data_IF_868883804935
#
_entry.id   IF_868883804935
#
_cell.length_a   1.000
_cell.length_b   1.000
_cell.length_c   1.000
_cell.angle_alpha   90.00
_cell.angle_beta   90.00
_cell.angle_gamma   90.00
#
_symmetry.space_group_name_H-M   'P 1'
#
loop_
_entity.id
_entity.type
_entity.pdbx_description
1 polymer ?
#
# COMPACT_ATOMS: atom_id res chain seq x y z
N UNK A 1 -32.90 -0.81 24.40
CA UNK A 1 -32.11 -0.06 24.63
C UNK A 1 -30.57 -0.45 23.90
N UNK A 2 -30.74 -1.37 25.20
CA UNK A 2 -29.66 -2.36 25.10
C UNK A 2 -29.05 -2.81 23.89
N UNK A 3 -30.05 -3.58 23.08
CA UNK A 3 -30.21 -4.25 21.96
C UNK A 3 -29.34 -3.39 20.90
N UNK A 4 -29.64 -2.29 20.69
CA UNK A 4 -29.19 -1.05 19.99
C UNK A 4 -27.59 -0.51 20.61
N UNK A 5 -27.55 -0.83 21.32
CA UNK A 5 -26.10 -0.40 21.69
C UNK A 5 -25.28 -1.45 21.17
N UNK A 6 -25.63 -2.73 21.58
CA UNK A 6 -24.75 -4.17 21.19
C UNK A 6 -24.83 -3.75 19.51
N UNK A 7 -25.91 -3.83 19.08
CA UNK A 7 -26.01 -3.64 17.86
C UNK A 7 -24.81 -2.06 16.83
N UNK A 8 -24.81 -1.16 17.17
CA UNK A 8 -23.85 -0.19 17.41
C UNK A 8 -22.45 -0.80 17.44
N UNK A 9 -22.60 -1.36 18.88
CA UNK A 9 -20.60 -2.03 19.01
C UNK A 9 -20.46 -2.48 18.30
N UNK A 10 -21.19 -3.59 17.63
CA UNK A 10 -21.09 -4.75 16.65
C UNK A 10 -20.65 -4.54 14.81
N UNK A 11 -21.34 -3.50 15.08
CA UNK A 11 -21.54 -2.34 13.36
C UNK A 11 -20.14 -1.54 13.21
N UNK A 12 -19.38 -1.20 14.64
CA UNK A 12 -18.28 0.00 14.93
C UNK A 12 -17.12 -1.31 14.89
N UNK A 13 -17.20 -2.36 15.02
CA UNK A 13 -16.26 -3.52 15.10
C UNK A 13 -15.87 -3.55 13.85
N UNK A 14 -17.07 -4.12 13.12
CA UNK A 14 -16.87 -4.44 11.49
C UNK A 14 -16.14 -3.73 10.80
N UNK A 15 -16.75 -2.60 11.40
CA UNK A 15 -16.02 -1.23 10.52
C UNK A 15 -15.03 -1.06 10.77
N UNK A 16 -14.17 -1.06 12.04
CA UNK A 16 -12.59 -1.42 12.19
C UNK A 16 -11.85 -1.90 11.60
N UNK A 17 -12.93 -3.54 11.94
CA UNK A 17 -12.01 -4.68 11.44
C UNK A 17 -11.69 -4.38 9.55
N UNK A 18 -13.16 -3.93 9.03
CA UNK A 18 -12.62 -3.49 7.56
C UNK A 18 -11.63 -2.42 7.06
N UNK A 19 -11.56 -1.86 8.00
CA UNK A 19 -10.82 -0.23 7.76
C UNK A 19 -9.54 -0.84 7.69
N UNK A 20 -9.09 -1.53 8.88
CA UNK A 20 -7.95 -2.40 8.91
C UNK A 20 -7.25 -2.92 8.01
N UNK A 21 -8.20 -3.84 7.77
CA UNK A 21 -7.72 -5.16 6.58
C UNK A 21 -7.18 -3.69 5.60
N UNK A 22 -8.58 -3.08 4.76
CA UNK A 22 -7.87 -1.96 3.59
C UNK A 22 -6.78 -1.57 4.12
N UNK A 23 -6.21 -0.82 5.24
CA UNK A 23 -5.48 -0.15 5.87
C UNK A 23 -3.75 -0.73 5.55
N UNK A 24 -4.05 -2.25 5.77
CA UNK A 24 -3.13 -3.19 5.52
C UNK A 24 -2.62 -3.42 3.87
N UNK A 25 -3.87 -3.79 3.36
CA UNK A 25 -3.98 -3.46 2.12
C UNK A 25 -2.82 -2.95 1.16
N UNK A 26 -4.02 -1.36 1.51
CA UNK A 26 -3.37 0.15 1.15
C UNK A 26 -1.35 0.13 1.19
N UNK A 27 -1.32 -0.14 2.58
CA UNK A 27 0.16 0.10 2.67
C UNK A 27 1.47 -1.32 2.33
N UNK A 28 0.47 -2.47 2.17
CA UNK A 28 1.33 -3.67 1.04
C UNK A 28 1.38 -2.79 0.11
N UNK A 29 0.46 -2.46 -1.18
CA UNK A 29 0.74 -2.18 -2.55
C UNK A 29 1.52 -0.75 -2.56
N UNK A 30 1.18 0.36 -1.30
CA UNK A 30 2.20 1.42 -1.23
C UNK A 30 4.35 0.77 -1.35
N UNK A 31 4.18 -0.13 -0.55
CA UNK A 31 5.00 -0.90 -0.51
C UNK A 31 6.09 -1.83 -1.49
N UNK A 32 4.83 -2.47 -2.48
CA UNK A 32 5.03 -2.85 -3.36
C UNK A 32 5.84 -1.55 -4.93
N UNK A 33 4.89 -0.72 -4.51
CA UNK A 33 5.14 0.46 -5.29
C UNK A 33 6.60 0.68 -5.43
N UNK A 34 6.84 1.18 -4.32
CA UNK A 34 7.75 1.95 -3.54
C UNK A 34 8.98 0.79 -3.90
N UNK A 35 9.25 -0.75 -4.16
CA UNK A 35 9.95 -1.16 -4.75
C UNK A 35 10.30 -1.14 -6.08
N UNK A 36 8.73 -1.43 -6.68
CA UNK A 36 9.24 -0.77 -8.11
C UNK A 36 9.96 0.08 -8.60
N UNK A 37 9.00 1.17 -8.13
CA UNK A 37 9.93 2.56 -8.26
C UNK A 37 11.56 2.68 -8.25
N UNK A 38 12.08 2.31 -7.19
CA UNK A 38 13.72 1.70 -6.82
C UNK A 38 13.87 0.84 -8.38
N UNK A 39 13.47 -0.03 -8.54
CA UNK A 39 13.88 -0.79 -9.39
C UNK A 39 14.16 -0.79 -10.88
N UNK A 40 13.08 0.32 -10.68
CA UNK A 40 12.55 1.25 -12.44
C UNK A 40 13.96 2.69 -12.31
N UNK A 41 14.14 2.94 -11.34
CA UNK A 41 14.88 3.83 -11.19
C UNK A 41 16.93 3.69 -11.38
N UNK A 42 16.54 2.64 -10.76
CA UNK A 42 17.39 1.86 -10.80
C UNK A 42 18.48 1.38 -12.50
N UNK A 43 17.21 0.77 -13.07
CA UNK A 43 17.46 0.58 -14.42
C UNK A 43 17.43 1.83 -15.65
N UNK A 44 16.59 2.84 -14.92
CA UNK A 44 17.21 4.09 -15.82
C UNK A 44 18.39 4.25 -15.22
N UNK A 45 19.01 4.44 -14.27
CA UNK A 45 20.51 4.81 -14.21
C UNK A 45 21.48 4.21 -14.75
N UNK A 46 20.90 2.65 -14.99
CA UNK A 46 21.89 1.75 -15.78
C UNK A 46 21.61 1.84 -17.18
N UNK A 47 20.66 2.12 -17.57
CA UNK A 47 20.33 2.34 -19.12
C UNK A 47 21.29 4.16 -19.42
N UNK A 48 20.80 5.08 -18.67
CA UNK A 48 21.68 6.09 -18.89
C UNK A 48 23.20 6.27 -19.22
N UNK A 49 23.95 5.24 -17.93
CA UNK A 49 25.30 4.64 -18.07
C UNK A 49 25.68 4.05 -19.38
N UNK A 50 24.90 2.79 -19.95
CA UNK A 50 24.97 2.74 -21.26
C UNK A 50 24.93 3.86 -22.31
N UNK A 51 24.56 4.67 -22.25
CA UNK A 51 24.19 5.86 -23.49
C UNK A 51 25.37 6.71 -23.30
N UNK A 52 26.02 6.90 -21.92
CA UNK A 52 27.22 7.59 -22.17
C UNK A 52 28.43 7.23 -22.68
N UNK A 53 28.15 5.71 -21.93
CA UNK A 53 29.46 4.79 -21.94
C UNK A 53 29.83 4.61 -24.09
N UNK A 54 28.29 4.83 -24.87
CA UNK A 54 28.75 4.54 -26.20
C UNK A 54 28.96 6.00 -26.77
N UNK A 55 29.37 6.79 -26.40
CA UNK A 55 29.62 8.08 -26.94
C UNK A 55 31.14 7.65 -27.72
#
# INVERSE_FOLDING_TARGET
MEQTQQQTLQNLGLEIANKAIENAQLRAQLNALQSENEQLKSRIEELSKDGENND
#
